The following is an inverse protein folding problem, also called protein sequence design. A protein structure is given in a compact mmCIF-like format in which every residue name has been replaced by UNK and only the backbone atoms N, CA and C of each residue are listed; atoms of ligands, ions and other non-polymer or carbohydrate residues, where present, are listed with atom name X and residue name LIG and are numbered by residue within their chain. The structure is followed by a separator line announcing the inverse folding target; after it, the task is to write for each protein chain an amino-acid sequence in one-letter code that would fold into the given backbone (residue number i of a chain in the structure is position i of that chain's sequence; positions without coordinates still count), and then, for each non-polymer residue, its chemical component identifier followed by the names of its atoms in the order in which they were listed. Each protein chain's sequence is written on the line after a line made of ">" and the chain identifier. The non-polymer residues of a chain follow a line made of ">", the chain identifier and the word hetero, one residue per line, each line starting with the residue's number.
data_IF_689602253083
#
_entry.id   IF_689602253083
#
_cell.length_a   1.000
_cell.length_b   1.000
_cell.length_c   1.000
_cell.angle_alpha   90.00
_cell.angle_beta   90.00
_cell.angle_gamma   90.00
#
_symmetry.space_group_name_H-M   'P 1'
#
loop_
_entity.id
_entity.type
_entity.pdbx_description
1 polymer ?
#
# COMPACT_ATOMS: atom_id res chain seq x y z
N UNK A 1 16.57 6.40 7.76
CA UNK A 1 17.30 7.42 6.39
C UNK A 1 16.75 8.64 7.01
N UNK A 2 17.42 9.56 7.04
CA UNK A 2 17.48 11.07 6.72
C UNK A 2 16.05 11.67 6.14
N UNK A 3 15.49 10.83 5.34
CA UNK A 3 14.35 10.78 3.75
C UNK A 3 12.94 11.53 4.80
N UNK A 4 12.86 10.45 5.75
CA UNK A 4 11.71 9.99 6.49
C UNK A 4 10.63 11.01 7.06
N UNK A 5 11.29 12.13 7.12
CA UNK A 5 10.97 13.38 7.83
C UNK A 5 10.35 14.51 7.15
N UNK A 6 10.73 14.07 5.51
CA UNK A 6 10.03 14.98 4.42
C UNK A 6 8.85 14.54 3.78
N UNK A 7 7.99 13.35 4.18
CA UNK A 7 6.85 12.83 3.46
C UNK A 7 5.44 13.91 3.61
N UNK A 8 5.96 15.18 3.63
CA UNK A 8 4.77 16.09 3.19
C UNK A 8 3.71 16.03 1.75
N UNK A 9 2.45 16.24 1.77
CA UNK A 9 2.19 16.14 0.77
C UNK A 9 2.06 17.40 -0.01
N UNK A 10 2.86 18.40 0.39
CA UNK A 10 3.64 19.32 -0.80
C UNK A 10 4.52 18.76 -1.42
N UNK A 11 5.74 18.27 -0.83
CA UNK A 11 6.56 17.69 -1.23
C UNK A 11 6.38 16.98 -2.34
N UNK A 12 5.77 15.44 -1.98
CA UNK A 12 5.57 14.29 -2.58
C UNK A 12 4.21 14.75 -4.43
N UNK A 13 3.65 15.54 -3.93
CA UNK A 13 2.55 15.93 -5.30
C UNK A 13 3.35 16.84 -5.92
N UNK A 14 4.65 17.60 -5.33
CA UNK A 14 5.37 18.09 -6.62
C UNK A 14 5.90 17.17 -7.13
N UNK A 15 6.76 16.57 -6.74
CA UNK A 15 7.70 15.08 -6.99
C UNK A 15 7.01 14.25 -8.34
N UNK A 16 5.62 13.76 -8.03
CA UNK A 16 5.15 13.33 -8.47
C UNK A 16 3.96 13.89 -9.79
N UNK A 17 3.90 15.41 -9.57
CA UNK A 17 3.92 16.01 -10.52
C UNK A 17 4.54 16.20 -11.92
N UNK A 18 5.90 16.44 -11.37
CA UNK A 18 6.87 16.96 -11.88
C UNK A 18 7.29 15.36 -13.02
N UNK A 19 7.08 14.52 -12.34
CA UNK A 19 7.39 12.99 -12.86
C UNK A 19 6.58 12.53 -13.84
N UNK A 20 5.44 13.12 -13.86
CA UNK A 20 4.39 13.00 -14.39
C UNK A 20 4.54 13.83 -16.07
N UNK A 21 5.01 15.15 -15.72
CA UNK A 21 5.05 16.07 -16.94
C UNK A 21 6.00 16.32 -17.84
N UNK A 22 6.94 15.11 -17.13
CA UNK A 22 7.96 14.56 -18.02
C UNK A 22 8.03 12.98 -18.90
N UNK A 23 6.77 12.60 -18.47
CA UNK A 23 6.43 11.34 -19.35
C UNK A 23 6.24 10.25 -18.84
N UNK A 24 6.42 10.49 -17.61
CA UNK A 24 6.12 8.92 -16.68
C UNK A 24 4.79 8.56 -16.83
N UNK A 25 4.12 7.69 -16.83
CA UNK A 25 3.11 6.57 -17.14
C UNK A 25 2.61 6.02 -15.94
N UNK A 26 3.42 5.62 -15.02
CA UNK A 26 2.67 5.66 -13.53
C UNK A 26 3.39 6.22 -12.69
N UNK A 27 3.41 6.39 -11.47
CA UNK A 27 4.35 6.98 -10.41
C UNK A 27 4.38 6.41 -9.14
N UNK A 28 5.35 5.53 -8.58
CA UNK A 28 5.78 5.17 -7.51
C UNK A 28 6.20 6.41 -6.28
N UNK A 29 5.27 6.94 -5.42
CA UNK A 29 5.92 7.78 -4.37
C UNK A 29 5.19 6.70 -2.84
N UNK A 30 5.41 7.62 -1.67
CA UNK A 30 5.54 7.41 -0.43
C UNK A 30 3.82 7.52 -0.39
N UNK A 31 3.31 7.00 1.41
CA UNK A 31 1.95 7.57 1.57
C UNK A 31 2.40 8.49 2.51
N UNK A 32 1.73 9.20 2.91
CA UNK A 32 1.65 10.26 4.47
C UNK A 32 0.35 10.23 4.52
N UNK A 33 0.35 10.53 5.76
CA UNK A 33 -1.02 10.58 6.98
C UNK A 33 -2.05 11.95 6.35
N UNK A 34 -1.47 12.95 5.95
CA UNK A 34 -1.93 14.14 6.48
C UNK A 34 -2.23 14.43 4.70
N UNK A 35 -3.02 14.41 3.79
CA UNK A 35 -2.87 14.83 2.46
C UNK A 35 -2.56 14.13 1.30
N UNK A 36 -2.67 13.09 1.79
CA UNK A 36 -2.33 11.61 0.52
C UNK A 36 -3.06 11.87 -0.69
N UNK A 37 -4.71 12.14 -0.53
CA UNK A 37 -5.65 11.88 -1.80
C UNK A 37 -5.76 13.58 -2.69
N UNK A 38 -4.75 14.61 -2.22
CA UNK A 38 -4.24 15.90 -2.85
C UNK A 38 -2.77 15.72 -3.52
N UNK A 39 -1.85 14.18 -3.01
CA UNK A 39 -0.99 13.85 -3.68
C UNK A 39 -1.32 13.26 -5.23
N UNK A 40 -2.56 11.82 -5.04
CA UNK A 40 -2.75 11.62 -5.81
C UNK A 40 -3.69 11.95 -7.04
N UNK A 41 -4.99 12.61 -6.37
CA UNK A 41 -5.13 13.79 -7.06
C UNK A 41 -4.79 15.45 -8.26
N UNK A 42 -3.22 15.50 -7.50
CA UNK A 42 -2.28 16.55 -8.31
C UNK A 42 -1.41 15.77 -9.22
N UNK A 43 -1.40 14.59 -9.42
CA UNK A 43 -0.60 13.33 -10.36
C UNK A 43 -1.27 13.28 -11.51
N UNK A 44 -1.35 13.49 -12.92
CA UNK A 44 -2.25 12.79 -14.02
C UNK A 44 -2.03 11.92 -14.47
N UNK A 45 -1.15 10.72 -14.06
CA UNK A 45 -1.04 9.69 -13.74
C UNK A 45 -1.20 8.57 -13.06
N UNK A 46 -1.27 7.80 -13.03
CA UNK A 46 -1.98 6.53 -11.83
C UNK A 46 -0.53 6.32 -10.45
N UNK A 47 -0.90 6.08 -9.64
CA UNK A 47 -0.09 6.54 -8.29
C UNK A 47 -0.07 4.88 -7.50
N UNK A 48 1.18 4.78 -7.19
CA UNK A 48 1.29 3.41 -6.65
C UNK A 48 2.12 3.53 -5.05
N UNK A 49 1.65 3.17 -4.47
CA UNK A 49 2.60 3.45 -3.17
C UNK A 49 3.45 2.42 -2.97
N UNK A 50 4.65 3.25 -1.87
CA UNK A 50 5.75 2.43 -1.44
C UNK A 50 6.03 2.14 0.09
N UNK A 51 6.11 0.90 0.03
CA UNK A 51 5.51 0.31 1.67
C UNK A 51 6.92 0.77 2.50
N UNK A 52 7.63 1.79 2.19
CA UNK A 52 8.55 2.50 3.19
C UNK A 52 9.41 1.56 4.26
N UNK A 53 10.23 1.57 5.37
CA UNK A 53 10.40 0.70 6.17
C UNK A 53 9.72 -0.50 6.65
N UNK A 54 10.08 -1.04 7.08
CA UNK A 54 9.69 -2.46 7.76
C UNK A 54 8.79 -1.62 8.94
N UNK A 55 7.44 -2.20 8.87
CA UNK A 55 7.03 -1.43 9.92
C UNK A 55 6.47 -3.02 11.14
N UNK A 56 6.19 -2.35 12.61
CA UNK A 56 6.59 -3.36 13.48
C UNK A 56 5.13 -4.30 13.72
N UNK A 57 4.27 -4.20 13.20
CA UNK A 57 3.12 -5.10 13.22
C UNK A 57 2.81 -5.40 11.66
N UNK A 58 1.91 -6.30 11.25
CA UNK A 58 1.01 -6.41 10.10
C UNK A 58 -0.07 -6.02 10.22
N UNK A 59 0.09 -5.31 10.87
CA UNK A 59 -1.80 -4.42 11.39
C UNK A 59 -1.75 -3.06 10.41
N UNK A 60 -0.46 -2.39 11.36
CA UNK A 60 0.08 -1.07 10.71
C UNK A 60 0.59 -1.34 8.90
N UNK A 61 0.83 -2.27 8.72
CA UNK A 61 0.91 -2.30 7.16
C UNK A 61 -0.11 -2.09 6.26
N UNK A 62 -1.29 -3.56 6.44
CA UNK A 62 -2.64 -3.11 6.18
C UNK A 62 -3.46 -1.90 6.73
N UNK A 63 -3.13 -0.63 7.56
CA UNK A 63 -3.60 0.17 8.19
C UNK A 63 -3.47 1.48 6.74
N UNK A 64 -1.67 1.59 6.68
CA UNK A 64 -1.81 2.44 5.75
C UNK A 64 -1.73 1.92 4.47
N UNK A 65 -1.59 0.88 3.70
CA UNK A 65 -1.86 0.17 2.62
C UNK A 65 -3.68 0.79 2.23
N UNK A 66 -4.84 0.44 3.25
CA UNK A 66 -6.08 0.67 3.20
C UNK A 66 -6.49 1.64 2.60
N UNK A 67 -6.17 3.01 3.84
CA UNK A 67 -5.76 4.21 4.04
C UNK A 67 -5.55 5.00 2.40
N UNK A 68 -4.26 4.81 1.76
CA UNK A 68 -4.05 5.27 0.97
C UNK A 68 -4.75 4.79 -0.61
N UNK A 69 -5.49 3.49 -0.53
CA UNK A 69 -6.43 2.87 -1.22
C UNK A 69 -7.40 4.05 -1.26
N UNK A 70 -8.06 4.09 -0.33
CA UNK A 70 -9.35 4.32 -0.25
C UNK A 70 -8.72 6.37 -0.36
N UNK A 71 -7.91 6.85 -0.32
CA UNK A 71 -7.22 8.34 -0.83
C UNK A 71 -6.67 7.88 -2.43
N UNK A 72 -6.74 7.27 -3.17
CA UNK A 72 -6.87 7.17 -4.50
C UNK A 72 -5.71 6.30 -5.21
N UNK A 73 -4.78 6.12 -4.39
CA UNK A 73 -3.89 4.89 -5.03
C UNK A 73 -4.60 3.62 -6.01
N UNK A 74 -3.89 3.63 -6.82
CA UNK A 74 -4.50 2.01 -7.66
C UNK A 74 -3.65 1.53 -7.35
N UNK A 75 -2.69 1.09 -6.73
CA UNK A 75 -2.18 -0.17 -6.36
C UNK A 75 -0.84 -0.18 -5.08
N UNK A 76 0.07 -0.98 -5.15
CA UNK A 76 1.00 -1.00 -4.02
C UNK A 76 2.37 -1.34 -4.67
N UNK A 77 3.73 -1.02 -4.53
CA UNK A 77 4.71 -1.78 -4.35
C UNK A 77 5.86 -1.91 -3.08
N UNK A 78 4.91 -3.05 -2.63
CA UNK A 78 5.48 -3.16 -1.19
C UNK A 78 6.94 -4.19 -1.47
N UNK A 79 8.01 -4.13 -0.69
CA UNK A 79 9.22 -4.98 -0.71
C UNK A 79 9.67 -5.86 0.73
N UNK A 80 10.32 -4.55 1.70
CA UNK A 80 10.72 -4.81 3.17
C UNK A 80 9.36 -5.79 3.80
N UNK A 81 8.31 -5.24 3.81
CA UNK A 81 6.73 -5.27 4.41
C UNK A 81 6.55 -6.25 4.29
N UNK A 82 6.86 -7.18 3.13
CA UNK A 82 6.48 -8.87 2.64
C UNK A 82 8.08 -9.53 2.73
N UNK A 83 9.08 -9.54 2.47
CA UNK A 83 9.82 -10.07 2.49
C UNK A 83 10.35 -10.12 3.96
N UNK A 84 10.45 -9.62 4.59
CA UNK A 84 11.40 -9.40 6.07
C UNK A 84 9.75 -9.96 7.03
N UNK A 85 8.82 -9.98 6.96
CA UNK A 85 7.99 -10.78 7.56
C UNK A 85 8.37 -12.56 7.77
N UNK A 86 7.73 -12.69 9.06
CA UNK A 86 7.89 -13.76 9.33
C UNK A 86 7.18 -14.87 8.31
N UNK A 87 5.99 -14.09 7.84
CA UNK A 87 4.79 -14.89 7.46
C UNK A 87 4.52 -13.91 5.59
N UNK A 88 5.27 -14.42 4.63
CA UNK A 88 5.41 -13.51 3.89
C UNK A 88 3.85 -13.46 2.77
N UNK A 89 3.69 -14.72 2.78
CA UNK A 89 2.46 -15.60 2.25
C UNK A 89 1.41 -15.01 2.66
N UNK A 90 0.96 -15.50 4.10
CA UNK A 90 -0.31 -14.22 4.80
C UNK A 90 -0.12 -13.04 4.21
N UNK A 91 1.12 -12.46 4.27
CA UNK A 91 1.09 -10.78 4.37
C UNK A 91 0.90 -10.51 3.13
N UNK A 92 1.30 -11.61 2.00
CA UNK A 92 0.52 -10.88 0.26
C UNK A 92 -0.81 -10.84 0.13
N UNK A 93 -1.26 -12.58 1.07
CA UNK A 93 -3.02 -12.48 0.51
C UNK A 93 -3.55 -11.59 1.34
N UNK A 94 -3.24 -11.02 2.68
CA UNK A 94 -4.05 -10.14 3.12
C UNK A 94 -3.99 -8.32 2.27
N UNK A 95 -2.49 -8.59 1.71
CA UNK A 95 -2.67 -7.13 0.88
C UNK A 95 -3.24 -7.19 -0.48
N UNK A 96 -3.67 -8.40 -0.96
CA UNK A 96 -3.99 -8.55 -2.02
C UNK A 96 -6.08 -8.91 -1.79
N UNK A 97 -5.91 -8.88 -0.86
CA UNK A 97 -7.62 -8.57 -0.06
C UNK A 97 -7.93 -7.29 -0.51
N UNK A 98 -6.99 -6.21 0.41
CA UNK A 98 -7.56 -4.86 0.29
C UNK A 98 -7.16 -4.29 -1.74
N UNK A 99 -6.12 -4.92 -2.23
CA UNK A 99 -5.73 -4.18 -3.02
C UNK A 99 -7.07 -4.33 -4.41
N UNK A 100 -7.21 -5.90 -4.35
CA UNK A 100 -8.18 -6.19 -5.37
C UNK A 100 -9.50 -6.70 -5.23
N UNK A 101 -9.93 -6.58 -3.67
CA UNK A 101 -11.23 -6.89 -3.40
C UNK A 101 -12.04 -5.94 -2.68
N UNK A 102 -11.16 -4.98 -2.54
CA UNK A 102 -11.58 -4.06 -1.54
C UNK A 102 -12.41 -4.15 -0.12
N UNK A 103 -11.07 -4.88 0.17
CA UNK A 103 -11.63 -5.20 1.84
C UNK A 103 -10.54 -4.54 2.56
N UNK A 104 -11.72 -4.30 3.97
CA UNK A 104 -11.58 -3.46 5.05
C UNK A 104 -10.07 -4.48 5.66
N UNK A 105 -9.39 -3.28 6.32
CA UNK A 105 -8.17 -4.05 7.08
C UNK A 105 -8.82 -5.31 7.93
N UNK A 106 -9.79 -4.98 8.66
CA UNK A 106 -9.68 -6.17 9.74
C UNK A 106 -10.38 -7.73 8.91
N UNK A 107 -11.30 -7.70 7.67
CA UNK A 107 -11.07 -8.60 6.66
C UNK A 107 -9.45 -9.05 6.48
N UNK A 108 -8.57 -8.32 6.03
CA UNK A 108 -7.54 -8.27 5.62
C UNK A 108 -6.52 -9.34 6.84
N UNK A 109 -6.82 -8.73 8.00
CA UNK A 109 -6.07 -9.49 9.54
C UNK A 109 -6.57 -10.83 9.11
N UNK A 110 -7.65 -11.11 9.34
CA UNK A 110 -8.68 -12.18 9.75
C UNK A 110 -7.53 -13.71 8.00
N UNK A 111 -7.64 -12.66 7.07
CA UNK A 111 -7.67 -13.18 6.00
C UNK A 111 -5.52 -13.80 6.03
N UNK A 112 -5.22 -12.88 6.66
CA UNK A 112 -3.78 -12.65 7.26
C UNK A 112 -3.71 -13.84 8.69
N UNK A 113 -4.23 -14.40 9.25
CA UNK A 113 -4.43 -15.57 10.49
C UNK A 113 -4.65 -16.45 10.01
N UNK A 114 -5.83 -16.63 9.22
CA UNK A 114 -6.61 -17.90 8.75
C UNK A 114 -5.19 -18.56 7.80
N UNK A 115 -4.37 -17.69 6.64
CA UNK A 115 -3.24 -18.50 5.88
C UNK A 115 -2.43 -18.80 6.73
N UNK A 116 -1.93 -18.16 7.93
CA UNK A 116 -0.83 -18.27 9.06
C UNK A 116 -1.14 -19.59 9.96
N UNK A 117 -2.86 -20.05 10.16
CA UNK A 117 -2.32 -20.78 10.82
C UNK A 117 -2.70 -22.67 10.30
N UNK A 118 -2.17 -22.16 9.09
CA UNK A 118 -2.20 -23.55 8.35
C UNK A 118 -2.95 -23.77 7.03
N UNK A 119 -4.34 -23.59 7.14
CA UNK A 119 -5.82 -23.38 6.11
C UNK A 119 -5.15 -23.60 4.76
N UNK A 120 -4.25 -22.85 4.34
CA UNK A 120 -3.42 -23.25 3.18
C UNK A 120 -4.43 -23.09 1.76
N UNK A 121 -5.88 -23.19 1.84
CA UNK A 121 -6.61 -23.29 1.15
C UNK A 121 -7.35 -22.00 0.56
N UNK A 122 -7.48 -21.23 -0.27
CA UNK A 122 -8.06 -19.79 -0.19
C UNK A 122 -9.95 -20.58 -0.06
N UNK A 123 -10.73 -19.56 0.07
CA UNK A 123 -11.63 -19.29 0.19
C UNK A 123 -12.34 -19.54 -1.60
N UNK A 124 -12.58 -19.91 -2.65
CA UNK A 124 -13.38 -19.81 -3.51
C UNK A 124 -13.37 -18.27 -3.82
N UNK A 125 -12.36 -17.57 -4.88
CA UNK A 125 -12.83 -15.74 -5.42
C UNK A 125 -13.98 -16.36 -5.95
N UNK A 126 -15.30 -15.39 -5.43
CA UNK A 126 -16.37 -15.60 -6.44
C UNK A 126 -16.02 -15.04 -7.49
N UNK A 127 -16.83 -15.76 -8.22
CA UNK A 127 -17.53 -15.30 -9.60
C UNK A 127 -18.03 -13.92 -10.09
#
# INVERSE_FOLDING_TARGET
>A
GRELEQRESRYLALCCRICAELGAKVVKTYWCADGFDKVVAGCPVPVVMAGGPQADTELEVLEFVHDGMQNGAIGINLGRNVWQSDYPVPMIRALRHIVHENGSVKEAQEVFDAVKAGDGRPAPVPA
#
